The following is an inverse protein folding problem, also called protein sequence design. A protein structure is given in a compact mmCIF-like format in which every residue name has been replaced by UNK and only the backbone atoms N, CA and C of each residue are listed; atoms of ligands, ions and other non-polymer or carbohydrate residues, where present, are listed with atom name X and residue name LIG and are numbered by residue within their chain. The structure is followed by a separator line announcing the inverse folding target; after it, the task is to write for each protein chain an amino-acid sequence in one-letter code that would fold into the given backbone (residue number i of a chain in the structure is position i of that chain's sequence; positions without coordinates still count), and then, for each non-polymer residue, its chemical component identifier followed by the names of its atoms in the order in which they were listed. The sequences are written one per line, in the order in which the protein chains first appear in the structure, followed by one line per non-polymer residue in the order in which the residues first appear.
data_IF_445453679364
#
_entry.id   IF_445453679364
#
_cell.length_a   1.000
_cell.length_b   1.000
_cell.length_c   1.000
_cell.angle_alpha   90.00
_cell.angle_beta   90.00
_cell.angle_gamma   90.00
#
_symmetry.space_group_name_H-M   'P 1'
#
loop_
_entity.id
_entity.type
_entity.pdbx_description
1 polymer ?
#
# COMPACT_ATOMS: atom_id res chain seq x y z
N UNK A 1 -23.71 17.65 -11.40
CA UNK A 1 -23.62 16.29 -10.72
C UNK A 1 -23.86 15.80 -11.96
N UNK A 2 -22.53 15.22 -12.60
CA UNK A 2 -22.49 14.49 -13.89
C UNK A 2 -22.14 13.02 -13.36
N UNK A 3 -23.04 12.22 -13.80
CA UNK A 3 -23.19 10.76 -13.58
C UNK A 3 -21.66 10.00 -13.93
N UNK A 4 -20.85 9.40 -13.10
CA UNK A 4 -19.50 8.79 -13.85
C UNK A 4 -20.32 7.58 -14.55
N UNK A 5 -20.99 6.87 -15.00
CA UNK A 5 -21.49 5.80 -16.48
C UNK A 5 -21.39 6.50 -17.32
N UNK A 6 -21.82 7.60 -17.64
CA UNK A 6 -21.17 8.10 -18.79
C UNK A 6 -19.85 8.02 -19.54
N UNK A 7 -18.79 8.22 -18.53
CA UNK A 7 -17.58 8.20 -19.19
C UNK A 7 -17.04 7.08 -19.96
N UNK A 8 -17.51 5.92 -19.54
CA UNK A 8 -17.27 4.60 -19.95
C UNK A 8 -17.07 3.95 -21.30
N UNK A 9 -18.77 4.97 -21.58
CA UNK A 9 -18.78 4.34 -22.95
C UNK A 9 -18.29 5.01 -24.39
N UNK A 10 -17.21 6.40 -24.34
CA UNK A 10 -16.76 6.84 -25.12
C UNK A 10 -15.09 6.62 -25.88
N UNK A 11 -14.72 5.37 -25.20
CA UNK A 11 -13.59 4.72 -25.68
C UNK A 11 -13.56 3.27 -26.63
N UNK A 12 -14.05 3.32 -27.58
CA UNK A 12 -14.28 2.72 -28.49
C UNK A 12 -14.89 3.04 -29.79
N UNK A 13 -14.40 4.16 -30.58
CA UNK A 13 -14.01 4.61 -31.76
C UNK A 13 -13.31 3.29 -32.67
N UNK A 14 -13.74 2.21 -32.98
CA UNK A 14 -13.33 1.67 -33.78
C UNK A 14 -13.15 2.54 -34.98
N UNK A 15 -12.22 2.72 -35.40
CA UNK A 15 -12.25 3.71 -36.58
C UNK A 15 -12.42 2.37 -38.03
N UNK A 16 -13.65 2.46 -38.21
CA UNK A 16 -13.98 2.01 -39.67
C UNK A 16 -13.99 2.96 -40.54
N UNK A 17 -12.59 2.33 -41.68
CA UNK A 17 -12.10 2.94 -42.68
C UNK A 17 -13.44 3.25 -43.53
N UNK A 18 -14.58 3.83 -43.61
CA UNK A 18 -16.12 3.26 -44.54
C UNK A 18 -15.69 4.85 -45.50
N UNK A 19 -15.07 4.07 -46.57
CA UNK A 19 -15.08 5.34 -47.83
C UNK A 19 -16.28 4.31 -48.56
N UNK A 20 -17.55 4.66 -48.41
CA UNK A 20 -18.58 3.54 -48.68
C UNK A 20 -18.98 4.43 -50.55
N UNK A 21 -18.25 5.75 -50.04
CA UNK A 21 -18.59 6.07 -52.05
C UNK A 21 -17.63 6.30 -53.08
N UNK A 22 -15.88 5.50 -52.51
CA UNK A 22 -15.40 5.21 -53.39
C UNK A 22 -15.21 4.29 -54.45
N UNK A 23 -15.22 4.66 -56.13
CA UNK A 23 -15.73 3.57 -57.15
C UNK A 23 -14.60 2.32 -57.36
N UNK A 24 -13.12 2.67 -56.09
CA UNK A 24 -12.57 1.39 -55.97
C UNK A 24 -13.60 0.34 -55.00
N UNK A 25 -14.25 1.02 -54.27
CA UNK A 25 -15.49 0.04 -53.53
C UNK A 25 -16.19 -1.12 -54.14
N UNK A 26 -16.69 0.18 -55.36
CA UNK A 26 -17.97 -0.43 -55.99
C UNK A 26 -17.47 -1.50 -57.01
N UNK A 27 -16.03 -1.29 -57.69
CA UNK A 27 -15.49 -2.75 -58.43
C UNK A 27 -14.92 -3.93 -58.15
N UNK A 28 -14.21 -3.91 -56.52
CA UNK A 28 -13.65 -4.57 -55.51
C UNK A 28 -14.50 -5.58 -55.03
N UNK A 29 -15.58 -5.62 -55.16
CA UNK A 29 -16.57 -6.43 -54.01
C UNK A 29 -17.59 -7.30 -55.67
N UNK A 30 -17.69 -8.32 -55.73
CA UNK A 30 -18.89 -8.81 -56.88
C UNK A 30 -20.25 -9.00 -55.77
N UNK A 31 -20.85 -8.67 -56.05
CA UNK A 31 -22.50 -7.75 -55.46
C UNK A 31 -23.08 -9.32 -55.47
N UNK A 32 -22.56 -10.73 -56.15
CA UNK A 32 -23.04 -11.26 -55.99
C UNK A 32 -22.51 -12.73 -54.97
N UNK A 33 -21.74 -12.29 -54.46
CA UNK A 33 -20.73 -12.81 -53.14
C UNK A 33 -21.33 -12.30 -52.23
N UNK A 34 -21.17 -11.10 -52.02
CA UNK A 34 -21.40 -9.89 -50.58
C UNK A 34 -22.41 -10.69 -49.81
N UNK A 35 -24.10 -11.49 -51.06
CA UNK A 35 -24.96 -11.41 -50.17
C UNK A 35 -25.04 -13.08 -50.37
N UNK A 36 -24.06 -13.90 -50.71
CA UNK A 36 -24.44 -15.39 -50.66
C UNK A 36 -23.26 -15.89 -49.61
N UNK A 37 -24.37 -16.01 -48.79
CA UNK A 37 -23.79 -16.93 -46.89
C UNK A 37 -23.35 -18.13 -47.78
N UNK A 38 -21.71 -17.83 -47.67
CA UNK A 38 -20.97 -19.50 -48.26
C UNK A 38 -20.98 -20.78 -47.97
N UNK A 39 -21.83 -20.59 -46.93
CA UNK A 39 -22.42 -22.01 -46.34
C UNK A 39 -23.31 -21.57 -44.97
N UNK A 40 -24.97 -22.47 -45.06
CA UNK A 40 -25.51 -21.78 -43.88
C UNK A 40 -25.00 -22.30 -42.58
N UNK A 41 -24.07 -22.79 -42.34
CA UNK A 41 -23.50 -23.19 -40.94
C UNK A 41 -22.34 -22.16 -40.72
N UNK A 42 -21.75 -20.81 -41.64
CA UNK A 42 -20.91 -19.80 -41.20
C UNK A 42 -22.16 -19.01 -39.95
N UNK A 43 -22.71 -19.03 -39.88
CA UNK A 43 -23.44 -18.13 -38.93
C UNK A 43 -23.16 -18.90 -37.28
N UNK A 44 -23.65 -20.13 -37.85
CA UNK A 44 -22.88 -21.42 -36.02
C UNK A 44 -21.73 -21.04 -35.91
N UNK A 45 -20.80 -20.86 -37.23
CA UNK A 45 -19.03 -20.77 -36.97
C UNK A 45 -19.00 -19.44 -36.30
N UNK A 46 -19.45 -18.62 -36.65
CA UNK A 46 -19.30 -16.61 -36.40
C UNK A 46 -19.37 -17.04 -34.65
N UNK A 47 -21.30 -17.71 -34.36
CA UNK A 47 -21.39 -17.31 -33.33
C UNK A 47 -20.70 -18.56 -32.41
N UNK A 48 -20.35 -19.39 -32.72
CA UNK A 48 -18.80 -20.37 -31.35
C UNK A 48 -18.08 -19.52 -31.65
N UNK A 49 -17.77 -18.49 -32.22
CA UNK A 49 -16.10 -17.89 -32.13
C UNK A 49 -16.31 -16.43 -31.35
N UNK A 50 -17.38 -16.27 -31.37
CA UNK A 50 -17.80 -14.87 -30.11
C UNK A 50 -18.14 -15.57 -28.69
N UNK A 51 -18.54 -16.51 -28.86
CA UNK A 51 -18.55 -17.59 -27.45
C UNK A 51 -17.47 -17.84 -27.18
N UNK A 52 -16.48 -18.24 -27.80
CA UNK A 52 -14.95 -18.51 -27.73
C UNK A 52 -14.17 -17.21 -26.98
N UNK A 53 -14.55 -16.19 -27.50
CA UNK A 53 -13.78 -14.76 -27.34
C UNK A 53 -14.66 -14.91 -25.56
N UNK A 54 -15.56 -14.66 -25.50
CA UNK A 54 -16.32 -14.40 -24.24
C UNK A 54 -16.15 -15.40 -23.71
N UNK A 55 -15.40 -16.95 -23.19
CA UNK A 55 -15.16 -17.54 -22.42
C UNK A 55 -13.61 -16.84 -22.05
N UNK A 56 -12.88 -16.25 -23.20
CA UNK A 56 -11.43 -16.47 -22.70
C UNK A 56 -11.51 -14.91 -22.15
N UNK A 57 -12.22 -13.91 -22.18
CA UNK A 57 -12.55 -12.36 -21.56
C UNK A 57 -12.62 -13.13 -20.27
N UNK A 58 -13.62 -13.69 -19.80
CA UNK A 58 -13.81 -14.09 -18.10
C UNK A 58 -12.68 -14.82 -17.77
N UNK A 59 -12.21 -15.80 -18.31
CA UNK A 59 -10.69 -16.23 -18.04
C UNK A 59 -10.19 -15.42 -17.67
N UNK A 60 -9.74 -14.26 -18.63
CA UNK A 60 -8.74 -13.68 -18.09
C UNK A 60 -9.19 -12.61 -16.79
N UNK A 61 -10.50 -11.96 -16.89
CA UNK A 61 -11.26 -11.41 -15.97
C UNK A 61 -10.84 -12.16 -14.77
N UNK A 62 -11.17 -13.40 -14.63
CA UNK A 62 -11.65 -14.25 -12.84
C UNK A 62 -10.17 -14.43 -12.60
N UNK A 63 -8.71 -14.75 -13.31
CA UNK A 63 -7.22 -14.88 -13.33
C UNK A 63 -6.66 -13.45 -12.76
N UNK A 64 -7.47 -11.93 -13.28
CA UNK A 64 -6.66 -11.21 -12.14
C UNK A 64 -7.82 -10.62 -11.05
N UNK A 65 -9.24 -10.93 -11.32
CA UNK A 65 -9.38 -11.16 -9.58
C UNK A 65 -9.03 -12.12 -8.44
N UNK A 66 -8.67 -13.07 -8.94
CA UNK A 66 -8.07 -14.25 -7.94
C UNK A 66 -6.67 -13.56 -7.30
N UNK A 67 -5.92 -12.81 -8.99
CA UNK A 67 -4.85 -12.11 -8.07
C UNK A 67 -4.78 -10.85 -7.15
N UNK A 68 -6.10 -10.58 -7.34
CA UNK A 68 -6.14 -9.36 -6.39
C UNK A 68 -7.00 -9.53 -5.16
N UNK A 69 -7.89 -10.82 -5.25
CA UNK A 69 -7.80 -11.32 -3.94
C UNK A 69 -7.02 -11.81 -3.03
N UNK A 70 -6.27 -11.93 -3.54
CA UNK A 70 -4.83 -12.79 -3.20
C UNK A 70 -4.19 -11.51 -2.48
N UNK A 71 -3.84 -10.81 -3.14
CA UNK A 71 -3.19 -9.48 -2.55
C UNK A 71 -3.84 -8.81 -1.30
N UNK A 72 -5.29 -8.92 -1.28
CA UNK A 72 -6.19 -8.25 -0.44
C UNK A 72 -6.02 -8.93 0.62
N UNK A 73 -5.93 -10.20 1.04
CA UNK A 73 -5.81 -10.88 1.72
C UNK A 73 -4.52 -10.45 2.40
N UNK A 74 -3.20 -10.95 1.60
CA UNK A 74 -2.11 -10.70 2.24
C UNK A 74 -2.03 -9.17 2.72
N UNK A 75 -2.49 -8.22 2.41
CA UNK A 75 -2.49 -6.58 2.97
C UNK A 75 -3.58 -6.88 4.11
N UNK A 76 -4.57 -7.91 4.20
CA UNK A 76 -5.28 -7.66 5.74
C UNK A 76 -4.32 -8.56 7.20
N UNK A 77 -3.77 -9.52 6.43
CA UNK A 77 -2.96 -10.08 7.29
C UNK A 77 -1.81 -9.50 7.75
N UNK A 78 -1.35 -8.40 6.79
CA UNK A 78 -0.10 -7.41 7.84
C UNK A 78 -0.83 -6.53 8.66
N UNK A 79 -2.06 -6.17 7.94
CA UNK A 79 -2.45 -5.40 9.03
C UNK A 79 -2.84 -5.48 10.35
N UNK A 80 -3.17 -7.10 10.00
CA UNK A 80 -3.76 -7.93 11.55
C UNK A 80 -2.22 -8.17 12.43
N UNK A 81 -1.40 -8.19 11.74
CA UNK A 81 -0.02 -8.25 12.40
C UNK A 81 0.64 -6.58 13.76
N UNK A 82 0.54 -5.86 12.42
CA UNK A 82 1.24 -4.76 12.99
C UNK A 82 -0.59 -4.28 14.12
N UNK A 83 -1.72 -4.50 13.65
CA UNK A 83 -2.60 -4.57 14.90
C UNK A 83 -1.70 -5.20 16.47
N UNK A 84 -1.81 -6.75 15.78
CA UNK A 84 -1.23 -7.22 17.31
C UNK A 84 0.33 -6.77 18.07
N UNK A 85 1.04 -6.66 17.07
CA UNK A 85 2.24 -5.83 17.41
C UNK A 85 2.15 -4.19 18.40
N UNK A 86 1.38 -3.51 18.02
CA UNK A 86 1.03 -2.40 18.55
C UNK A 86 0.18 -2.62 19.60
N UNK A 87 -0.96 -3.64 20.15
CA UNK A 87 -1.59 -3.89 21.17
C UNK A 87 -0.41 -3.74 22.27
N UNK A 88 0.46 -5.28 21.96
CA UNK A 88 1.43 -6.01 22.52
C UNK A 88 2.18 -5.06 22.74
N UNK A 89 2.63 -3.93 22.42
CA UNK A 89 4.18 -3.04 22.52
C UNK A 89 3.24 -1.99 23.68
N UNK A 90 1.56 -1.74 23.44
CA UNK A 90 0.96 -0.55 24.16
C UNK A 90 0.78 -1.35 25.99
N UNK A 91 0.62 -2.89 25.94
CA UNK A 91 0.85 -3.30 27.10
C UNK A 91 1.82 -3.19 28.02
N UNK A 92 2.96 -3.21 27.00
CA UNK A 92 4.36 -3.70 27.72
C UNK A 92 4.86 -2.17 28.07
N UNK A 93 4.58 -1.03 27.42
CA UNK A 93 4.79 0.29 27.83
C UNK A 93 3.91 0.24 29.25
N UNK A 94 2.54 0.25 29.07
CA UNK A 94 1.48 0.38 30.23
C UNK A 94 2.22 -0.83 31.57
N UNK A 95 2.96 -1.65 31.26
CA UNK A 95 3.60 -2.33 32.70
C UNK A 95 4.21 -1.53 33.41
N UNK A 96 4.05 -1.89 34.66
CA UNK A 96 5.01 -1.08 35.62
C UNK A 96 5.78 -0.93 35.36
N UNK A 97 6.75 0.49 36.07
CA UNK A 97 7.79 0.06 35.91
C UNK A 97 8.39 1.25 37.01
N UNK A 98 9.81 0.74 37.82
CA UNK A 98 10.28 1.62 38.66
C UNK A 98 11.60 2.46 38.26
N UNK A 99 12.19 1.92 36.90
CA UNK A 99 13.19 2.40 36.43
C UNK A 99 12.52 3.38 35.00
N UNK A 100 13.75 4.14 34.73
CA UNK A 100 14.20 4.97 33.48
C UNK A 100 14.07 3.69 32.64
N UNK A 101 13.29 3.42 31.51
CA UNK A 101 13.62 2.52 30.31
C UNK A 101 14.61 2.61 29.28
N UNK A 102 15.66 2.53 28.87
CA UNK A 102 16.55 2.45 27.89
C UNK A 102 16.71 2.14 26.85
N UNK A 103 16.97 2.41 25.14
CA UNK A 103 16.79 1.43 24.13
C UNK A 103 18.59 0.72 24.20
N UNK A 104 18.02 -0.40 23.88
CA UNK A 104 18.91 -1.30 23.91
C UNK A 104 18.93 -2.28 25.14
N UNK A 105 18.42 -2.02 26.12
CA UNK A 105 18.42 -2.92 27.48
C UNK A 105 17.59 -4.00 27.40
N UNK A 106 18.14 -5.17 28.29
CA UNK A 106 16.78 -6.09 27.82
C UNK A 106 16.03 -6.34 29.69
N UNK A 107 15.07 -6.35 29.40
CA UNK A 107 13.99 -6.27 30.34
C UNK A 107 13.14 -7.52 30.77
N UNK A 108 13.12 -7.84 31.93
CA UNK A 108 12.04 -9.05 32.05
C UNK A 108 10.84 -8.49 33.11
N UNK A 109 9.63 -9.14 31.99
CA UNK A 109 8.57 -9.16 32.80
C UNK A 109 7.99 -10.25 33.58
N UNK A 110 7.30 -9.76 34.64
CA UNK A 110 6.87 -10.82 36.21
C UNK A 110 5.10 -10.18 36.14
N UNK A 111 4.55 -11.28 36.90
CA UNK A 111 3.15 -10.56 37.31
C UNK A 111 2.89 -11.18 38.30
N UNK A 112 2.77 -10.20 39.48
CA UNK A 112 2.49 -10.45 40.73
C UNK A 112 0.98 -10.67 41.00
N UNK A 113 1.02 -11.75 42.27
CA UNK A 113 -0.20 -12.39 42.68
C UNK A 113 -1.66 -11.59 42.54
N UNK A 114 -1.70 -10.37 42.74
CA UNK A 114 -2.74 -9.19 42.18
C UNK A 114 -2.67 -9.08 40.67
N UNK A 115 -2.25 -9.47 39.91
CA UNK A 115 -2.43 -9.95 38.69
C UNK A 115 -1.72 -8.55 38.11
N UNK A 116 -1.21 -7.48 38.53
CA UNK A 116 -0.46 -6.71 37.60
C UNK A 116 0.70 -7.17 37.28
N UNK A 117 1.45 -6.69 35.70
CA UNK A 117 2.41 -6.73 35.18
C UNK A 117 3.54 -5.78 35.51
N UNK A 118 4.67 -6.02 35.80
CA UNK A 118 5.76 -5.33 35.72
C UNK A 118 6.88 -5.50 35.19
N UNK A 119 8.22 -4.90 34.77
CA UNK A 119 9.31 -4.51 34.36
C UNK A 119 10.17 -5.16 35.61
N UNK A 120 11.46 -5.36 35.54
CA UNK A 120 12.27 -5.74 36.21
C UNK A 120 13.92 -5.76 35.30
N UNK A 121 15.08 -5.64 35.63
CA UNK A 121 16.16 -5.48 35.05
C UNK A 121 16.80 -6.90 35.10
N UNK A 122 16.37 -7.22 36.86
CA UNK A 122 16.92 -8.96 37.15
C UNK A 122 16.12 -10.13 36.54
N UNK A 123 16.99 -11.17 35.76
CA UNK A 123 16.53 -12.41 35.34
C UNK A 123 15.82 -12.78 36.29
N UNK A 124 15.31 -14.28 36.08
CA UNK A 124 14.79 -15.37 36.51
C UNK A 124 15.85 -16.26 37.00
N UNK A 125 16.96 -15.97 36.46
CA UNK A 125 18.00 -16.80 37.01
C UNK A 125 18.86 -16.29 37.85
N UNK A 126 18.60 -14.42 37.61
CA UNK A 126 19.38 -13.86 38.61
C UNK A 126 18.75 -13.56 40.38
N UNK A 127 17.04 -13.43 40.04
CA UNK A 127 16.66 -13.49 41.40
C UNK A 127 16.57 -15.05 41.88
N UNK A 128 17.42 -16.08 41.49
CA UNK A 128 17.48 -17.34 42.25
C UNK A 128 16.42 -17.72 42.65
N UNK A 129 16.14 -18.49 44.01
CA UNK A 129 14.98 -18.87 44.49
C UNK A 129 13.81 -17.63 45.01
N UNK A 130 14.62 -16.40 45.02
CA UNK A 130 13.83 -16.07 46.07
C UNK A 130 12.90 -15.10 44.71
N UNK A 131 12.63 -15.22 43.56
CA UNK A 131 11.98 -15.17 42.73
C UNK A 131 10.14 -14.93 43.00
N UNK A 132 9.88 -13.80 43.26
CA UNK A 132 8.52 -14.05 44.14
C UNK A 132 7.18 -14.27 43.36
N UNK A 133 7.25 -14.02 41.67
CA UNK A 133 6.56 -13.60 40.92
C UNK A 133 6.59 -14.27 39.36
N UNK A 134 5.47 -14.88 38.81
CA UNK A 134 5.44 -15.48 37.54
C UNK A 134 6.09 -14.76 36.21
N UNK A 135 7.19 -15.30 35.94
CA UNK A 135 8.08 -14.83 34.95
C UNK A 135 6.93 -14.87 33.77
N UNK A 136 7.16 -14.13 32.89
CA UNK A 136 6.08 -13.74 31.32
C UNK A 136 7.08 -13.95 30.03
N UNK A 137 8.02 -13.32 30.30
CA UNK A 137 9.27 -12.81 29.19
C UNK A 137 10.39 -12.40 29.16
N UNK A 138 11.23 -12.33 28.39
CA UNK A 138 12.59 -11.23 28.50
C UNK A 138 12.08 -10.79 27.21
N UNK A 139 12.43 -9.18 26.92
CA UNK A 139 11.87 -8.36 25.83
C UNK A 139 13.10 -7.54 26.34
N UNK A 140 13.50 -7.15 25.01
CA UNK A 140 14.84 -5.62 24.20
C UNK A 140 14.17 -4.71 24.13
N UNK A 141 14.08 -3.35 24.29
CA UNK A 141 13.50 -2.17 23.81
C UNK A 141 14.24 -1.52 22.78
N UNK A 142 13.41 -1.67 21.65
CA UNK A 142 14.43 -0.84 20.48
C UNK A 142 14.22 0.04 20.30
N UNK A 143 15.18 0.80 19.35
CA UNK A 143 15.25 2.23 18.76
C UNK A 143 14.48 3.30 18.17
N UNK A 144 13.45 2.45 17.66
CA UNK A 144 11.67 2.76 17.32
C UNK A 144 10.93 2.75 18.67
N UNK A 145 11.35 2.17 20.09
CA UNK A 145 10.69 2.26 20.70
C UNK A 145 9.51 1.00 20.83
N UNK A 146 9.48 -0.19 20.32
CA UNK A 146 9.03 -1.04 19.77
C UNK A 146 9.83 -2.41 20.67
N UNK A 147 9.21 -3.10 21.12
CA UNK A 147 9.78 -4.39 21.78
C UNK A 147 10.14 -5.75 21.25
N UNK A 148 11.07 -5.88 21.36
CA UNK A 148 11.57 -7.56 20.43
C UNK A 148 11.81 -8.49 21.72
N UNK A 149 11.26 -9.82 21.94
CA UNK A 149 11.37 -10.70 22.65
C UNK A 149 12.54 -11.75 22.31
N UNK A 150 13.48 -11.76 23.91
CA UNK A 150 14.49 -12.24 24.30
C UNK A 150 15.06 -13.37 22.67
N UNK A 151 14.10 -14.17 22.49
CA UNK A 151 13.96 -15.42 21.27
C UNK A 151 14.27 -14.73 20.02
N UNK A 152 13.66 -13.22 19.65
CA UNK A 152 13.44 -13.14 18.65
C UNK A 152 15.02 -11.76 17.78
N UNK A 153 15.39 -11.34 19.00
CA UNK A 153 16.63 -10.22 18.89
C UNK A 153 17.30 -11.12 17.81
N UNK A 154 17.98 -12.45 17.81
CA UNK A 154 18.91 -12.48 16.89
C UNK A 154 17.96 -12.52 15.86
N UNK A 155 17.34 -12.68 15.09
CA UNK A 155 16.80 -12.60 13.84
C UNK A 155 16.29 -11.37 12.70
N UNK A 156 15.60 -10.56 14.08
CA UNK A 156 15.69 -8.97 13.78
C UNK A 156 17.03 -8.37 13.53
N UNK A 157 18.18 -8.82 14.02
CA UNK A 157 19.17 -8.51 14.28
C UNK A 157 20.23 -8.53 12.66
N UNK A 158 19.63 -9.78 12.75
CA UNK A 158 19.97 -10.08 10.95
C UNK A 158 19.26 -9.80 9.68
N UNK A 159 18.06 -9.17 10.08
CA UNK A 159 17.25 -8.63 9.18
C UNK A 159 17.86 -7.49 8.72
N UNK A 160 17.57 -6.64 10.40
CA UNK A 160 18.14 -5.48 9.41
C UNK A 160 19.33 -5.48 9.43
N UNK A 161 20.60 -6.14 9.18
CA UNK A 161 22.10 -6.36 8.87
C UNK A 161 21.90 -6.64 7.04
N UNK A 162 20.52 -7.27 7.02
CA UNK A 162 20.17 -7.81 5.18
C UNK A 162 19.93 -6.36 4.71
N UNK A 163 19.17 -6.00 5.45
CA UNK A 163 18.46 -4.59 4.88
C UNK A 163 19.66 -3.52 4.53
N UNK A 164 20.34 -3.13 5.76
CA UNK A 164 21.59 -2.17 5.40
C UNK A 164 22.69 -2.63 4.55
N UNK A 165 22.74 -4.06 4.03
CA UNK A 165 23.47 -4.62 2.71
C UNK A 165 22.95 -3.79 1.73
N UNK A 166 21.55 -4.11 1.74
CA UNK A 166 20.72 -3.84 0.31
C UNK A 166 20.76 -2.40 0.36
N UNK A 167 20.61 -1.47 0.95
CA UNK A 167 20.67 -0.24 1.17
C UNK A 167 22.37 0.43 0.57
N UNK A 168 22.98 -0.29 0.87
CA UNK A 168 24.54 0.00 0.77
C UNK A 168 25.17 -0.64 -0.77
N UNK A 169 24.29 -1.65 -1.23
CA UNK A 169 24.26 -2.11 -2.42
C UNK A 169 23.83 -0.97 -3.17
N UNK A 170 24.03 -0.17 -4.23
CA UNK A 170 23.52 0.75 -5.30
C UNK A 170 21.80 0.18 -5.49
N UNK A 171 20.90 0.40 -4.93
CA UNK A 171 19.21 -0.07 -5.50
C UNK A 171 19.05 0.64 -6.83
N UNK A 172 19.18 0.73 -8.03
CA UNK A 172 18.93 0.92 -9.02
C UNK A 172 17.34 1.59 -8.53
N UNK A 173 17.53 3.03 -8.89
CA UNK A 173 16.22 3.71 -8.22
C UNK A 173 14.63 2.98 -8.95
N UNK A 174 14.04 2.82 -8.18
CA UNK A 174 12.29 2.45 -8.80
C UNK A 174 11.90 4.23 -9.05
N UNK A 175 11.79 4.16 -10.02
CA UNK A 175 11.46 5.55 -10.96
C UNK A 175 10.02 5.58 -11.07
N UNK A 176 9.46 6.41 -9.92
CA UNK A 176 8.17 6.73 -9.55
C UNK A 176 6.59 6.42 -9.88
N UNK A 177 6.43 5.98 -8.71
CA UNK A 177 4.74 5.82 -8.67
C UNK A 177 4.03 7.14 -8.60
N UNK A 178 4.87 7.99 -8.06
CA UNK A 178 4.10 9.09 -8.15
C UNK A 178 4.19 10.59 -9.44
N UNK A 179 3.73 10.02 -10.24
CA UNK A 179 3.55 10.66 -11.48
C UNK A 179 2.14 11.22 -11.86
N UNK A 180 1.26 11.93 -11.21
CA UNK A 180 0.48 12.90 -11.41
C UNK A 180 1.19 14.44 -12.48
N UNK A 181 0.61 13.80 -13.63
CA UNK A 181 1.29 14.60 -14.78
C UNK A 181 1.51 16.05 -14.41
N UNK A 182 2.40 16.75 -14.37
CA UNK A 182 2.61 18.08 -13.85
C UNK A 182 2.87 18.74 -15.38
N UNK A 183 1.77 18.31 -16.96
CA UNK A 183 2.22 19.18 -17.75
C UNK A 183 1.00 20.02 -18.10
N UNK A 184 0.95 21.50 -17.44
CA UNK A 184 0.77 22.61 -17.58
C UNK A 184 2.10 23.91 -16.93
N UNK A 185 2.67 23.83 -16.57
CA UNK A 185 3.60 24.73 -15.97
C UNK A 185 4.85 25.25 -16.64
N UNK A 186 4.82 25.16 -17.47
CA UNK A 186 5.74 25.69 -19.21
C UNK A 186 4.84 26.78 -20.04
N UNK A 187 4.79 27.92 -19.57
CA UNK A 187 3.46 28.80 -19.82
C UNK A 187 3.38 30.43 -19.41
N UNK A 188 4.53 30.54 -18.78
CA UNK A 188 4.75 31.91 -18.30
C UNK A 188 6.21 32.05 -17.88
N UNK A 189 7.62 32.08 -18.56
CA UNK A 189 8.24 33.05 -17.73
C UNK A 189 8.71 33.78 -18.92
N UNK A 190 8.44 34.85 -19.27
CA UNK A 190 8.45 36.31 -19.33
C UNK A 190 7.98 37.98 -19.20
N UNK A 191 8.74 38.07 -17.89
CA UNK A 191 8.79 39.56 -18.19
C UNK A 191 8.62 40.03 -16.53
N UNK A 192 9.57 40.63 -15.95
CA UNK A 192 9.61 41.69 -15.23
C UNK A 192 10.78 41.32 -13.65
N UNK A 193 11.83 41.62 -14.23
CA UNK A 193 12.74 42.14 -13.17
C UNK A 193 12.39 43.26 -12.15
N UNK A 194 12.59 43.03 -10.82
CA UNK A 194 12.69 44.15 -9.86
C UNK A 194 11.59 44.73 -8.76
N UNK A 195 11.26 44.04 -7.84
CA UNK A 195 10.94 45.54 -6.77
C UNK A 195 11.52 44.84 -5.71
N UNK A 196 12.35 45.41 -4.74
CA UNK A 196 12.85 45.61 -3.15
C UNK A 196 11.65 46.03 -2.29
N UNK A 197 11.59 45.59 -1.07
CA UNK A 197 11.23 46.31 0.12
C UNK A 197 10.18 45.47 0.87
N UNK A 198 10.11 44.78 2.02
CA UNK A 198 10.84 45.17 3.93
C UNK A 198 10.62 44.22 4.52
N UNK A 199 11.37 44.35 5.61
CA UNK A 199 11.62 43.53 6.76
C UNK A 199 10.36 44.35 7.65
N UNK A 200 9.36 43.54 8.29
CA UNK A 200 8.19 43.90 9.67
C UNK A 200 8.60 42.81 10.60
N UNK A 201 9.45 43.22 11.37
CA UNK A 201 9.56 42.53 12.90
C UNK A 201 8.14 42.99 13.80
N UNK A 202 7.70 41.62 14.40
CA UNK A 202 6.94 41.58 15.54
C UNK A 202 6.04 42.37 16.34
N UNK A 203 4.97 41.94 16.82
CA UNK A 203 3.98 42.54 17.45
C UNK A 203 2.37 42.15 16.73
N UNK A 204 1.28 41.58 17.54
CA UNK A 204 0.83 41.64 18.93
C UNK A 204 -0.03 40.18 19.02
N UNK A 205 -0.21 39.89 19.83
CA UNK A 205 -1.41 38.62 20.33
C UNK A 205 -2.36 38.99 19.61
N UNK A 206 -3.67 37.37 19.84
CA UNK A 206 -4.55 37.26 20.69
C UNK A 206 -5.19 35.78 20.22
N UNK A 207 -5.14 35.12 21.52
CA UNK A 207 -6.50 34.55 22.10
C UNK A 207 -6.85 33.19 21.07
N UNK A 208 -6.78 32.06 21.94
CA UNK A 208 -7.32 30.94 21.40
C UNK A 208 -9.24 30.73 21.82
N UNK A 209 -9.91 30.20 21.02
CA UNK A 209 -10.67 29.91 21.33
C UNK A 209 -11.33 28.47 21.20
N UNK A 210 -12.01 27.77 22.21
CA UNK A 210 -11.94 26.48 22.55
C UNK A 210 -13.54 26.21 22.12
N UNK A 211 -13.59 24.97 21.56
CA UNK A 211 -14.34 23.95 20.80
C UNK A 211 -15.17 23.28 22.03
N UNK A 212 -16.62 23.56 22.41
CA UNK A 212 -17.34 22.97 23.06
C UNK A 212 -18.45 22.29 22.40
N UNK A 213 -18.39 20.74 22.21
CA UNK A 213 -19.30 19.89 22.57
C UNK A 213 -18.96 18.36 21.44
#
# INVERSE_FOLDING_TARGET
MENPETMALAATNVYTVDTSDSEASKQLVNPERVHRHSDPYDLVCLAQEVQKADQFVRCAASNKLILIAEQIRHLQEQARKVLLETKQDAELHHAACNFKKRVGQMYYLYRRANNTTYFSMLSPQEWGPSCPHEFLGAYQLEADMSWTKAEDIARRSKDIQMVDQLLSSQVPAIQYVTGVSENSAKKAIKHHEKSVIEDITDEDHLVEEPFHY
#
